data_IF_514565847766
#
_entry.id   IF_514565847766
#
_cell.length_a   1.000
_cell.length_b   1.000
_cell.length_c   1.000
_cell.angle_alpha   90.00
_cell.angle_beta   90.00
_cell.angle_gamma   90.00
#
_symmetry.space_group_name_H-M   'P 1'
#
loop_
_entity.id
_entity.type
_entity.pdbx_description
1 polymer ?
#
# COMPACT_ATOMS: atom_id res chain seq x y z
N UNK A 1 16.22 -16.97 -4.41
CA UNK A 1 16.76 -17.59 -2.60
C UNK A 1 15.55 -17.40 -1.76
N UNK A 2 15.31 -18.21 -0.89
CA UNK A 2 13.95 -18.07 -0.22
C UNK A 2 14.91 -18.54 1.22
N UNK A 3 14.61 -18.81 2.73
CA UNK A 3 15.07 -18.82 3.69
C UNK A 3 15.82 -20.26 3.81
N UNK A 4 15.55 -21.01 2.94
CA UNK A 4 16.55 -22.41 2.99
C UNK A 4 17.65 -22.46 2.38
N UNK A 5 17.96 -21.11 1.25
CA UNK A 5 18.79 -21.40 0.38
C UNK A 5 18.52 -22.20 -0.29
N UNK A 6 17.19 -22.32 -0.87
CA UNK A 6 16.96 -22.84 -2.31
C UNK A 6 16.71 -21.83 -3.17
N UNK A 7 17.12 -22.12 -4.23
CA UNK A 7 16.33 -21.49 -5.69
C UNK A 7 15.15 -22.13 -6.01
N UNK A 8 14.65 -20.91 -6.46
CA UNK A 8 13.10 -20.83 -6.60
C UNK A 8 13.27 -20.19 -8.37
N UNK A 9 12.74 -20.35 -9.49
CA UNK A 9 12.55 -19.67 -10.70
C UNK A 9 11.10 -18.85 -10.14
N UNK A 10 11.52 -17.75 -9.98
CA UNK A 10 10.28 -16.62 -10.09
C UNK A 10 9.93 -16.38 -11.59
N UNK A 11 8.80 -15.83 -11.76
CA UNK A 11 8.47 -15.63 -13.27
C UNK A 11 7.83 -13.89 -12.92
N UNK A 12 8.94 -13.16 -13.38
CA UNK A 12 8.73 -11.61 -13.73
C UNK A 12 8.05 -11.14 -14.67
N UNK A 13 8.20 -12.02 -15.61
CA UNK A 13 7.49 -11.72 -16.92
C UNK A 13 5.67 -11.78 -17.30
N UNK A 14 5.11 -10.22 -17.56
CA UNK A 14 4.07 -9.97 -17.74
C UNK A 14 3.36 -9.82 -16.26
N UNK A 15 3.70 -9.18 -15.36
CA UNK A 15 3.20 -8.84 -13.91
C UNK A 15 3.69 -7.66 -13.58
N UNK A 16 2.76 -6.93 -13.70
CA UNK A 16 2.79 -5.14 -13.12
C UNK A 16 3.11 -5.40 -11.64
N UNK A 17 4.01 -4.44 -10.96
CA UNK A 17 4.49 -4.78 -9.87
C UNK A 17 4.06 -3.51 -9.45
N UNK A 18 3.89 -2.31 -9.76
CA UNK A 18 3.40 -0.76 -9.23
C UNK A 18 2.83 -1.22 -7.80
N UNK A 19 2.23 -2.00 -7.25
CA UNK A 19 1.71 -1.97 -6.16
C UNK A 19 2.29 -2.31 -4.80
N UNK A 20 3.68 -3.74 -5.26
CA UNK A 20 4.67 -4.25 -4.53
C UNK A 20 5.56 -2.70 -4.75
N UNK A 21 5.60 -2.04 -5.51
CA UNK A 21 6.78 -0.71 -5.35
C UNK A 21 6.36 -0.01 -4.95
N UNK A 22 5.02 0.27 -4.27
CA UNK A 22 4.30 1.58 -3.82
C UNK A 22 5.07 1.10 -2.37
N UNK A 23 4.86 0.43 -1.78
CA UNK A 23 4.99 0.16 -0.62
C UNK A 23 6.45 0.38 -0.20
N UNK A 24 7.15 0.89 -0.71
CA UNK A 24 8.77 1.12 -0.69
C UNK A 24 8.93 2.92 -0.92
N UNK A 25 7.62 3.23 -2.03
CA UNK A 25 8.52 4.57 -2.47
C UNK A 25 7.51 5.51 -2.14
N UNK A 26 6.94 5.03 -0.39
CA UNK A 26 6.00 6.08 0.34
C UNK A 26 6.80 7.07 0.89
N UNK A 27 6.31 8.19 0.55
CA UNK A 27 7.02 9.34 0.99
C UNK A 27 7.18 9.31 2.81
N UNK A 28 6.77 8.41 3.08
CA UNK A 28 6.61 8.17 4.77
C UNK A 28 8.36 7.43 5.28
N UNK A 29 8.87 6.48 4.56
CA UNK A 29 9.53 5.82 4.78
C UNK A 29 10.82 6.88 4.07
N UNK A 30 11.67 7.53 5.22
CA UNK A 30 12.75 8.03 5.11
C UNK A 30 13.69 7.98 6.27
N UNK A 31 14.98 7.75 6.06
CA UNK A 31 16.19 7.59 7.06
C UNK A 31 15.97 6.36 8.16
N UNK A 32 15.73 5.40 7.29
CA UNK A 32 15.04 3.60 8.14
C UNK A 32 15.47 3.01 7.46
N UNK A 33 16.31 1.62 8.59
CA UNK A 33 16.26 0.50 8.24
C UNK A 33 15.72 -0.73 8.80
N UNK A 34 14.87 -1.37 7.70
CA UNK A 34 13.97 -2.80 8.09
C UNK A 34 14.49 -3.85 7.42
N UNK A 35 13.63 -4.82 7.91
CA UNK A 35 13.89 -6.04 7.27
C UNK A 35 12.74 -6.39 6.07
N UNK A 36 12.71 -7.24 4.62
CA UNK A 36 11.89 -7.78 4.58
C UNK A 36 10.34 -8.23 4.86
N UNK A 37 11.07 -8.46 6.09
CA UNK A 37 9.75 -9.51 7.12
C UNK A 37 9.01 -8.65 7.25
N UNK A 38 8.98 -7.34 7.39
CA UNK A 38 8.06 -6.42 8.06
C UNK A 38 7.02 -6.10 6.55
N UNK A 39 7.45 -6.19 5.24
CA UNK A 39 6.15 -5.88 4.29
C UNK A 39 5.63 -7.53 4.52
N UNK A 40 6.45 -8.20 4.43
CA UNK A 40 5.82 -9.53 4.13
C UNK A 40 4.96 -9.51 4.63
N UNK A 41 4.52 -9.30 6.79
CA UNK A 41 3.81 -9.29 7.71
C UNK A 41 2.40 -8.49 7.21
N UNK A 42 3.23 -7.36 6.56
CA UNK A 42 1.98 -6.42 6.65
C UNK A 42 0.93 -6.11 5.58
N UNK A 43 1.55 -6.99 3.94
CA UNK A 43 0.90 -6.73 3.21
C UNK A 43 0.63 -8.40 2.75
N UNK A 44 0.40 -9.33 3.60
CA UNK A 44 -0.29 -10.66 3.38
C UNK A 44 -0.87 -11.01 1.71
N UNK A 45 -1.75 -10.09 1.42
CA UNK A 45 -2.46 -10.47 0.05
C UNK A 45 -1.66 -9.91 -0.70
N UNK A 46 -0.99 -9.05 -0.66
CA UNK A 46 0.14 -8.55 -1.94
C UNK A 46 1.05 -9.53 -2.01
N UNK A 47 1.52 -9.99 -0.86
CA UNK A 47 2.24 -11.79 -1.33
C UNK A 47 1.82 -12.97 -1.40
N UNK A 48 0.41 -12.90 -1.27
CA UNK A 48 -0.17 -13.70 -2.12
C UNK A 48 -0.63 -13.41 -3.75
N UNK A 49 -0.32 -12.61 -3.95
CA UNK A 49 -1.22 -12.08 -5.31
C UNK A 49 0.43 -11.97 -6.06
N UNK A 50 1.18 -11.77 -5.39
CA UNK A 50 3.12 -12.14 -5.97
C UNK A 50 3.36 -13.53 -6.02
N UNK A 51 2.75 -14.43 -5.15
CA UNK A 51 3.36 -15.27 -4.61
C UNK A 51 4.57 -15.99 -4.56
N UNK A 52 4.89 -14.69 -3.51
CA UNK A 52 6.12 -14.44 -2.59
C UNK A 52 6.16 -15.30 -1.65
N UNK A 53 7.48 -16.34 -1.19
CA UNK A 53 7.07 -17.20 -0.53
C UNK A 53 8.00 -16.83 1.13
N UNK A 54 8.42 -16.09 0.97
CA UNK A 54 9.16 -15.28 2.27
C UNK A 54 9.84 -13.76 2.37
N UNK A 55 10.37 -13.42 3.26
CA UNK A 55 11.18 -11.81 3.21
C UNK A 55 12.23 -12.36 2.47
N UNK A 56 13.02 -13.34 2.22
CA UNK A 56 14.46 -13.38 1.27
C UNK A 56 13.84 -13.28 -0.07
N UNK A 57 12.61 -14.07 -0.67
CA UNK A 57 12.32 -13.40 -1.74
C UNK A 57 11.83 -12.47 -2.10
N UNK A 58 11.27 -11.66 -1.16
CA UNK A 58 10.87 -10.94 -1.42
C UNK A 58 11.49 -9.46 -1.31
N UNK A 59 12.98 -9.77 -0.42
CA UNK A 59 13.88 -8.56 -0.74
C UNK A 59 14.50 -8.71 -2.38
N UNK A 60 15.13 -10.19 -2.77
CA UNK A 60 15.89 -10.10 -3.96
C UNK A 60 14.60 -9.82 -5.01
N UNK A 61 13.06 -9.58 -4.96
CA UNK A 61 12.50 -9.79 -5.84
C UNK A 61 12.55 -8.07 -6.65
N UNK A 62 12.46 -7.23 -5.02
CA UNK A 62 12.33 -5.63 -4.45
C UNK A 62 13.74 -4.98 -5.06
N UNK A 63 14.80 -5.77 -4.99
CA UNK A 63 16.53 -5.52 -4.97
C UNK A 63 16.13 -5.53 -6.78
N UNK A 64 15.72 -6.19 -7.53
CA UNK A 64 16.01 -6.60 -8.86
C UNK A 64 15.02 -5.74 -9.33
N UNK A 65 14.13 -5.21 -9.00
CA UNK A 65 12.79 -4.12 -9.64
C UNK A 65 13.63 -3.09 -9.60
N UNK A 66 13.99 -2.73 -8.22
CA UNK A 66 14.56 -1.38 -8.02
C UNK A 66 15.73 -0.69 -9.37
N UNK A 67 16.57 -1.98 -8.93
CA UNK A 67 17.39 -1.70 -10.39
C UNK A 67 16.74 -1.75 -11.58
N UNK A 68 15.98 -2.19 -11.92
CA UNK A 68 15.84 -2.38 -13.22
C UNK A 68 14.47 -1.10 -13.90
N UNK A 69 14.04 -0.29 -12.67
CA UNK A 69 13.17 0.75 -12.92
C UNK A 69 13.92 1.83 -12.52
N UNK A 70 15.32 1.75 -12.15
CA UNK A 70 16.08 2.96 -11.34
C UNK A 70 15.66 3.79 -10.58
N UNK A 71 14.53 3.60 -9.65
CA UNK A 71 13.77 3.45 -8.90
C UNK A 71 14.13 5.21 -7.80
N UNK A 72 15.82 4.62 -7.43
CA UNK A 72 16.80 5.81 -7.38
C UNK A 72 16.58 7.29 -7.95
N UNK A 73 16.22 7.60 -9.27
CA UNK A 73 16.37 8.43 -9.58
C UNK A 73 15.44 9.65 -9.28
N UNK A 74 16.23 10.41 -9.21
CA UNK A 74 15.13 12.11 -8.31
C UNK A 74 14.78 11.81 -7.31
N UNK A 75 15.30 10.88 -6.53
CA UNK A 75 15.27 10.84 -5.22
C UNK A 75 16.12 11.30 -4.59
N UNK A 76 16.01 12.48 -3.62
CA UNK A 76 16.62 12.69 -2.50
C UNK A 76 17.40 11.82 -1.31
N UNK A 77 18.79 12.10 -0.72
CA UNK A 77 19.78 11.14 0.16
C UNK A 77 18.84 10.71 0.73
N UNK A 78 18.04 10.97 1.29
CA UNK A 78 16.46 10.74 2.56
C UNK A 78 15.22 9.34 2.22
N UNK A 79 15.58 9.60 0.95
CA UNK A 79 14.33 8.68 0.11
C UNK A 79 14.72 7.35 -0.73
N UNK A 80 16.60 7.60 -0.49
CA UNK A 80 17.05 6.02 -1.86
C UNK A 80 16.91 5.20 -1.36
N UNK A 81 16.59 4.21 -1.68
CA UNK A 81 16.50 2.71 -1.13
C UNK A 81 17.74 1.86 -1.30
N UNK A 82 18.30 1.36 -0.74
CA UNK A 82 19.40 0.42 -0.73
C UNK A 82 19.10 -1.20 -0.02
N UNK A 83 19.44 -1.93 -0.73
CA UNK A 83 19.44 -3.07 -0.80
C UNK A 83 20.58 -3.98 -0.40
N UNK A 84 20.57 -4.24 1.37
CA UNK A 84 22.08 -4.47 1.76
C UNK A 84 22.58 -5.71 1.76
N UNK A 85 22.46 -6.45 3.54
CA UNK A 85 22.72 -7.77 3.50
C UNK A 85 21.25 -8.37 3.63
N UNK A 86 21.08 -9.67 3.07
CA UNK A 86 19.38 -10.18 2.76
C UNK A 86 18.89 -10.38 4.40
N UNK A 87 17.59 -10.27 4.75
CA UNK A 87 16.75 -9.60 4.33
C UNK A 87 16.18 -7.84 4.34
N UNK A 88 17.16 -7.29 4.74
CA UNK A 88 17.60 -6.10 5.32
C UNK A 88 17.49 -4.98 4.01
N UNK A 89 16.59 -3.81 3.84
CA UNK A 89 16.22 -2.90 3.24
C UNK A 89 16.56 -1.60 3.76
N UNK A 90 17.40 -1.10 3.75
CA UNK A 90 17.94 0.51 4.40
C UNK A 90 17.16 2.14 3.20
N UNK A 91 16.61 2.70 3.73
CA UNK A 91 15.62 3.69 3.13
C UNK A 91 16.54 4.99 3.84
N UNK A 92 17.39 6.03 2.99
CA UNK A 92 18.30 6.94 3.35
C UNK A 92 19.46 7.04 4.22
N UNK A 93 19.18 7.48 5.18
CA UNK A 93 20.31 7.46 6.32
C UNK A 93 19.70 7.24 7.62
N UNK A 94 19.72 5.77 7.97
CA UNK A 94 19.11 5.32 9.09
C UNK A 94 19.99 5.40 10.03
N UNK A 95 19.26 5.46 10.98
CA UNK A 95 19.72 6.00 12.70
C UNK A 95 19.04 4.66 13.32
N UNK A 96 19.66 3.35 14.06
CA UNK A 96 18.99 2.56 14.56
C UNK A 96 18.86 2.85 15.90
N UNK A 97 19.82 3.68 16.53
CA UNK A 97 19.52 3.97 17.91
C UNK A 97 18.37 5.20 17.92
N UNK A 98 17.98 6.10 17.27
CA UNK A 98 16.86 6.88 17.10
C UNK A 98 15.49 5.94 16.44
N UNK A 99 15.99 4.42 15.67
CA UNK A 99 14.58 4.05 15.50
C UNK A 99 14.56 3.18 17.05
N UNK A 100 15.27 2.62 18.08
CA UNK A 100 15.28 2.12 19.18
C UNK A 100 14.43 3.05 19.82
N UNK A 101 14.95 4.21 20.30
CA UNK A 101 14.78 5.14 21.07
C UNK A 101 13.19 5.71 20.80
N UNK A 102 12.77 5.48 19.75
CA UNK A 102 11.32 5.79 18.99
C UNK A 102 10.33 4.45 19.98
N UNK A 103 10.77 3.30 19.40
CA UNK A 103 9.89 2.44 20.37
C UNK A 103 9.93 2.38 22.15
N UNK A 104 11.19 2.79 22.27
CA UNK A 104 10.98 3.14 23.98
C UNK A 104 10.17 4.13 24.34
N UNK A 105 9.94 5.23 23.75
CA UNK A 105 9.23 6.40 24.01
C UNK A 105 7.96 5.78 23.98
N UNK A 106 7.49 5.31 22.66
CA UNK A 106 6.33 5.03 22.71
C UNK A 106 5.80 3.91 23.52
N UNK A 107 6.58 2.88 24.10
CA UNK A 107 6.12 1.91 24.96
C UNK A 107 6.26 1.99 26.81
N UNK A 108 7.06 3.32 26.81
CA UNK A 108 7.84 4.35 28.22
C UNK A 108 8.54 3.24 29.04
N UNK A 109 7.32 2.35 29.64
CA UNK A 109 8.41 1.06 30.25
C UNK A 109 7.68 -0.16 29.70
N UNK A 110 9.40 -0.81 29.66
CA UNK A 110 9.09 -2.13 28.99
C UNK A 110 10.47 -3.10 29.42
N UNK A 111 10.02 -4.43 29.48
CA UNK A 111 10.72 -5.11 29.80
C UNK A 111 11.58 -5.87 28.49
N UNK A 112 13.18 -5.89 28.42
CA UNK A 112 14.17 -6.83 27.45
C UNK A 112 13.70 -6.85 26.22
N UNK A 113 13.23 -8.44 26.43
CA UNK A 113 11.98 -9.08 25.55
C UNK A 113 10.61 -8.45 24.97
N UNK A 114 9.81 -7.68 25.79
CA UNK A 114 8.79 -6.88 24.69
C UNK A 114 10.10 -5.63 23.94
N UNK A 115 10.68 -5.05 24.17
CA UNK A 115 11.38 -4.09 23.66
C UNK A 115 11.70 -4.63 22.49
N UNK A 116 12.10 -5.65 22.32
CA UNK A 116 12.82 -6.64 21.14
C UNK A 116 11.96 -7.38 20.36
N UNK A 117 11.29 -7.03 20.88
CA UNK A 117 9.83 -8.36 20.21
C UNK A 117 8.96 -7.02 19.80
N UNK A 118 8.94 -6.02 20.24
CA UNK A 118 8.15 -4.54 19.73
C UNK A 118 9.21 -3.74 18.53
N UNK A 119 10.12 -3.96 18.60
CA UNK A 119 11.26 -4.05 17.75
C UNK A 119 11.47 -4.65 16.45
N UNK A 120 11.06 -5.90 16.88
CA UNK A 120 11.02 -7.19 15.60
C UNK A 120 9.58 -7.06 14.71
N UNK A 121 8.35 -6.32 15.46
CA UNK A 121 7.07 -6.50 14.82
C UNK A 121 7.03 -5.45 14.03
N UNK A 122 8.01 -3.93 14.52
CA UNK A 122 8.19 -3.04 13.79
C UNK A 122 9.01 -2.73 12.69
N UNK A 123 10.10 -3.23 12.72
CA UNK A 123 11.36 -2.99 11.77
C UNK A 123 11.14 -4.85 11.04
N UNK A 124 10.69 -5.71 11.33
CA UNK A 124 10.94 -7.36 11.12
C UNK A 124 12.44 -7.70 11.12
N UNK A 125 13.25 -6.92 12.31
CA UNK A 125 14.33 -7.58 12.40
C UNK A 125 14.35 -8.60 13.69
N UNK A 126 14.83 -9.54 13.45
CA UNK A 126 14.49 -10.51 15.42
C UNK A 126 14.80 -10.10 16.38
N UNK A 127 14.05 -10.80 17.37
CA UNK A 127 14.25 -10.14 18.58
C UNK A 127 15.94 -10.56 19.21
N UNK A 128 16.28 -11.54 19.00
CA UNK A 128 17.74 -12.09 19.38
C UNK A 128 18.59 -11.01 18.74
N UNK A 129 18.72 -10.38 17.41
CA UNK A 129 19.53 -9.66 16.75
C UNK A 129 19.28 -8.20 17.63
N UNK A 130 18.44 -7.88 17.98
CA UNK A 130 18.11 -6.88 18.62
C UNK A 130 18.91 -6.52 19.66
N UNK A 131 18.47 -7.65 20.81
CA UNK A 131 19.01 -8.33 21.73
C UNK A 131 20.29 -7.91 21.67
N UNK A 132 21.30 -8.82 20.77
CA UNK A 132 23.25 -8.98 21.09
C UNK A 132 23.75 -7.59 20.24
N UNK A 133 22.72 -6.55 19.61
CA UNK A 133 23.18 -5.63 19.07
C UNK A 133 22.64 -4.06 19.09
N UNK A 134 21.77 -3.80 19.58
CA UNK A 134 21.37 -2.55 19.42
C UNK A 134 20.71 -1.91 20.27
N UNK A 135 21.13 -2.25 21.61
CA UNK A 135 20.29 -2.08 22.94
C UNK A 135 21.65 -1.54 23.33
N UNK A 136 23.09 -1.74 23.45
CA UNK A 136 24.22 -1.67 23.86
C UNK A 136 24.54 0.34 24.07
N UNK A 137 23.56 0.64 23.49
CA UNK A 137 23.56 2.33 23.67
C UNK A 137 22.34 2.79 24.83
N UNK A 138 22.10 1.85 25.09
CA UNK A 138 20.41 2.57 25.66
C UNK A 138 20.80 2.02 26.96
N UNK A 139 21.80 1.61 27.82
CA UNK A 139 22.28 1.16 28.92
C UNK A 139 21.50 2.36 30.20
N UNK A 140 21.56 3.63 29.91
CA UNK A 140 21.18 4.90 31.00
C UNK A 140 19.29 4.52 31.05
N UNK A 141 18.80 3.83 30.79
CA UNK A 141 17.17 3.66 30.71
C UNK A 141 17.39 2.14 31.16
N UNK A 142 18.26 1.57 31.33
CA UNK A 142 18.31 0.21 31.95
C UNK A 142 18.40 -0.21 33.13
N UNK A 143 17.30 -0.69 34.00
CA UNK A 143 17.31 -0.96 35.13
C UNK A 143 16.46 -2.25 35.59
N UNK A 144 17.66 -3.40 36.21
CA UNK A 144 17.17 -4.54 36.96
C UNK A 144 16.05 -5.39 35.73
N UNK A 145 16.49 -5.49 34.32
CA UNK A 145 16.06 -5.90 33.08
C UNK A 145 14.93 -5.46 32.34
N UNK A 146 14.70 -4.21 32.63
CA UNK A 146 13.23 -3.10 32.38
C UNK A 146 14.18 -2.08 32.04
N UNK A 147 13.41 -1.43 30.29
CA UNK A 147 13.97 0.00 30.07
C UNK A 147 12.54 0.65 30.41
N UNK A 148 13.13 2.08 30.66
CA UNK A 148 12.18 3.12 30.97
C UNK A 148 12.42 4.57 30.23
N UNK A 149 11.21 5.35 29.96
CA UNK A 149 11.49 6.69 29.41
C UNK A 149 10.98 7.78 30.54
N UNK A 150 10.39 7.34 31.42
CA UNK A 150 9.18 8.16 32.60
C UNK A 150 9.75 8.37 33.39
N UNK A 151 11.20 8.62 33.91
CA UNK A 151 12.21 9.53 34.52
C UNK A 151 12.52 10.50 33.72
N UNK A 152 11.79 10.52 32.41
CA UNK A 152 11.97 11.72 31.50
C UNK A 152 10.31 12.84 31.42
N UNK A 153 10.00 13.46 32.76
CA UNK A 153 8.95 14.16 32.47
C UNK A 153 8.72 15.40 31.66
N UNK A 154 7.82 15.52 31.32
CA UNK A 154 7.58 16.94 30.58
C UNK A 154 7.80 18.42 31.32
N UNK A 155 7.40 19.37 31.13
CA UNK A 155 7.24 20.25 32.63
C UNK A 155 5.57 20.26 32.59
N UNK A 156 4.87 20.41 33.51
CA UNK A 156 3.55 20.31 33.78
C UNK A 156 2.78 21.62 32.09
N UNK A 157 3.81 22.89 32.20
CA UNK A 157 3.11 24.40 32.15
C UNK A 157 3.10 23.46 30.58
N UNK A 158 4.57 22.76 29.92
CA UNK A 158 4.40 22.67 28.12
C UNK A 158 4.01 21.98 28.03
N UNK A 159 3.67 20.60 28.97
CA UNK A 159 2.28 19.91 28.84
C UNK A 159 1.17 20.20 28.77
N UNK A 160 0.36 20.90 29.30
CA UNK A 160 -0.56 21.93 29.21
C UNK A 160 -1.07 22.67 27.93
N UNK A 161 0.56 23.53 27.86
CA UNK A 161 0.67 24.01 25.89
C UNK A 161 0.24 23.32 25.15
N UNK A 162 0.91 22.22 25.43
CA UNK A 162 1.24 20.95 24.11
C UNK A 162 0.01 20.43 23.86
N UNK A 163 -0.87 19.77 25.09
CA UNK A 163 -2.49 19.70 24.52
C UNK A 163 -3.17 20.71 24.25
N UNK A 164 -2.90 21.74 24.49
CA UNK A 164 -3.83 22.91 23.33
C UNK A 164 -3.23 23.26 22.18
N UNK A 165 -2.45 22.53 21.81
CA UNK A 165 -1.82 22.88 20.54
C UNK A 165 -1.79 21.68 19.46
N UNK A 166 -2.00 20.70 20.43
CA UNK A 166 -2.71 19.20 19.58
C UNK A 166 -3.92 18.99 19.59
N UNK A 167 -4.93 19.66 18.84
CA UNK A 167 -6.21 19.45 18.84
C UNK A 167 -7.03 18.99 17.60
N UNK A 168 -5.86 18.22 16.95
CA UNK A 168 -6.41 17.39 15.85
C UNK A 168 -6.62 15.55 16.31
N UNK A 169 -7.51 14.92 15.95
CA UNK A 169 -7.51 13.62 16.37
C UNK A 169 -6.59 12.27 16.16
N UNK A 170 -6.18 12.97 15.21
CA UNK A 170 -4.88 12.13 14.57
C UNK A 170 -3.75 12.95 14.73
N UNK A 171 -2.34 12.39 14.86
CA UNK A 171 -1.02 13.11 14.01
C UNK A 171 -0.48 11.83 13.40
N UNK A 172 1.03 11.50 13.05
CA UNK A 172 1.69 10.97 12.80
C UNK A 172 3.22 12.00 13.41
N UNK A 173 4.01 10.94 14.28
CA UNK A 173 5.21 10.91 14.95
C UNK A 173 5.92 12.30 14.55
N UNK A 174 6.07 12.24 13.53
CA UNK A 174 6.97 13.36 12.81
C UNK A 174 6.58 14.68 12.67
N UNK A 175 4.82 14.82 12.62
CA UNK A 175 4.41 16.37 12.91
C UNK A 175 4.12 16.35 14.29
N UNK A 176 4.03 16.06 15.08
CA UNK A 176 4.11 16.12 16.40
C UNK A 176 5.39 16.23 17.00
N UNK A 177 6.62 15.84 16.50
CA UNK A 177 7.91 16.58 16.56
C UNK A 177 8.24 17.54 16.73
N UNK A 178 7.84 17.70 15.25
CA UNK A 178 8.07 18.76 14.36
C UNK A 178 7.47 20.06 15.14
N UNK A 179 5.74 20.08 15.69
CA UNK A 179 5.62 21.15 16.93
C UNK A 179 5.97 21.36 18.06
N UNK A 180 6.19 20.16 18.43
CA UNK A 180 7.35 19.95 19.75
C UNK A 180 8.73 20.55 19.51
N UNK A 181 9.31 20.64 18.63
CA UNK A 181 10.76 21.61 18.46
C UNK A 181 10.32 22.99 18.17
N UNK A 182 9.54 23.09 17.45
CA UNK A 182 9.26 24.14 17.33
C UNK A 182 8.04 25.49 18.26
N UNK A 183 7.76 24.61 18.50
CA UNK A 183 6.73 25.63 19.77
C UNK A 183 7.70 25.35 21.16
N UNK A 184 8.41 24.58 21.60
CA UNK A 184 9.42 24.47 22.96
C UNK A 184 10.81 24.15 22.14
N UNK A 185 11.63 25.33 21.27
CA UNK A 185 12.84 24.78 21.19
C UNK A 185 14.02 25.01 21.80
N UNK A 186 13.75 24.72 23.57
CA UNK A 186 14.67 24.69 24.93
C UNK A 186 14.24 23.27 25.55
N UNK A 187 13.34 22.61 25.16
CA UNK A 187 12.40 21.15 26.08
C UNK A 187 13.26 20.20 25.79
N UNK A 188 13.65 19.31 26.75
CA UNK A 188 14.04 17.88 25.96
C UNK A 188 13.06 17.25 25.07
N UNK A 189 13.45 16.76 24.01
CA UNK A 189 12.73 15.61 23.13
C UNK A 189 12.14 14.54 23.74
N UNK A 190 13.21 13.66 24.42
CA UNK A 190 13.01 12.59 25.21
C UNK A 190 11.90 12.98 26.64
N UNK A 191 11.21 14.42 26.42
CA UNK A 191 10.08 14.30 27.45
C UNK A 191 8.91 14.06 26.83
N UNK A 192 8.65 14.11 25.27
CA UNK A 192 7.95 14.01 24.50
C UNK A 192 7.75 12.56 24.02
N UNK A 193 7.16 11.77 24.90
CA UNK A 193 7.01 9.94 25.34
C UNK A 193 5.82 9.52 25.30
N UNK A 194 5.42 8.64 25.22
CA UNK A 194 4.22 7.89 25.30
C UNK A 194 3.19 8.02 26.91
N UNK A 195 3.83 8.12 27.73
CA UNK A 195 3.14 8.59 29.05
C UNK A 195 3.11 9.92 28.62
N UNK A 196 3.50 10.96 28.89
CA UNK A 196 3.09 12.27 27.91
C UNK A 196 1.74 12.68 27.27
N UNK A 197 2.23 11.50 25.83
CA UNK A 197 0.98 11.81 25.10
C UNK A 197 -0.29 11.24 25.19
N UNK A 198 -0.12 9.97 26.27
CA UNK A 198 -1.06 8.86 27.09
C UNK A 198 -2.17 10.43 28.05
N UNK A 199 -1.22 10.76 28.77
CA UNK A 199 -1.24 12.06 30.15
C UNK A 199 -2.55 13.27 28.87
N UNK A 200 -1.92 13.35 28.41
CA UNK A 200 -2.79 14.67 27.17
C UNK A 200 -3.80 13.94 26.01
N UNK A 201 -4.46 12.88 26.48
CA UNK A 201 -5.58 11.89 26.10
C UNK A 201 -5.17 11.49 24.45
N UNK A 202 -3.87 11.00 23.86
CA UNK A 202 -4.02 9.70 22.60
C UNK A 202 -3.50 8.77 22.99
N UNK A 203 -4.03 7.77 22.39
CA UNK A 203 -3.12 6.54 22.29
C UNK A 203 -2.31 6.28 21.30
N UNK A 204 -1.16 5.83 22.02
CA UNK A 204 -0.24 5.80 21.11
C UNK A 204 0.10 4.32 20.66
N UNK A 205 0.80 4.84 18.90
CA UNK A 205 0.96 3.87 17.94
C UNK A 205 2.41 4.10 17.56
N UNK A 206 3.07 3.19 16.66
CA UNK A 206 4.65 3.26 16.93
C UNK A 206 4.84 4.80 15.63
N UNK A 207 4.07 4.94 14.68
CA UNK A 207 4.67 6.27 13.81
C UNK A 207 3.54 7.05 13.88
N UNK A 208 2.09 6.85 14.49
CA UNK A 208 1.16 7.83 15.45
C UNK A 208 0.39 8.04 16.50
N UNK A 209 -0.13 9.04 16.66
CA UNK A 209 -1.62 9.14 17.87
C UNK A 209 -3.24 9.17 17.39
N UNK A 210 -3.55 8.68 17.59
CA UNK A 210 -4.98 9.19 17.71
C UNK A 210 -5.85 9.54 19.13
N UNK A 211 -6.60 10.16 18.70
CA UNK A 211 -7.59 10.26 20.42
C UNK A 211 -7.89 9.47 20.92
N UNK A 212 -7.80 9.75 22.20
CA UNK A 212 -8.73 8.44 23.25
C UNK A 212 -10.18 7.98 23.01
N UNK A 213 -10.44 9.43 22.90
CA UNK A 213 -12.17 9.51 21.91
C UNK A 213 -12.69 8.60 21.53
N UNK A 214 -11.59 7.26 20.49
CA UNK A 214 -12.38 6.29 19.63
C UNK A 214 -11.52 5.34 20.43
N UNK A 215 -12.36 4.16 20.51
CA UNK A 215 -11.67 2.90 21.48
C UNK A 215 -10.19 2.14 20.84
N UNK A 216 -9.87 2.42 19.39
CA UNK A 216 -9.08 1.81 18.79
C UNK A 216 -8.46 3.12 17.70
N UNK A 217 -7.49 2.37 16.73
CA UNK A 217 -6.97 3.55 15.38
C UNK A 217 -8.05 3.15 14.28
N UNK A 218 -8.25 1.69 14.41
CA UNK A 218 -9.37 1.20 13.21
C UNK A 218 -10.74 1.82 13.49
N UNK A 219 -11.43 1.83 14.60
CA UNK A 219 -12.75 2.58 14.91
C UNK A 219 -12.14 3.87 14.14
N UNK A 220 -11.52 4.74 14.31
CA UNK A 220 -10.54 6.42 13.57
C UNK A 220 -10.66 6.27 12.22
N UNK A 221 -9.92 4.95 11.97
CA UNK A 221 -9.58 4.74 10.23
C UNK A 221 -11.28 4.91 10.26
N UNK A 222 -12.11 3.54 10.49
CA UNK A 222 -13.31 3.51 9.84
C UNK A 222 -14.19 4.93 10.07
N UNK A 223 -14.37 5.91 11.19
CA UNK A 223 -15.02 7.14 10.75
C UNK A 223 -14.23 7.82 10.36
N UNK A 224 -13.34 8.04 9.67
CA UNK A 224 -13.09 9.04 8.28
C UNK A 224 -13.20 8.41 7.01
N UNK A 225 -13.15 7.55 7.10
CA UNK A 225 -13.98 6.76 6.01
C UNK A 225 -14.99 6.87 5.86
N UNK A 226 -15.97 6.76 6.66
CA UNK A 226 -17.60 6.63 6.66
C UNK A 226 -18.43 7.74 7.48
N UNK A 227 -17.70 8.93 7.72
CA UNK A 227 -18.23 9.94 8.52
C UNK A 227 -19.07 10.68 7.82
N UNK A 228 -18.29 10.83 6.25
CA UNK A 228 -18.94 11.56 4.79
C UNK A 228 -19.80 10.96 4.18
N UNK A 229 -20.57 11.44 3.36
CA UNK A 229 -21.14 10.84 2.19
C UNK A 229 -20.24 10.39 0.80
N UNK A 230 -19.16 11.33 1.04
CA UNK A 230 -18.30 10.64 -0.29
C UNK A 230 -16.72 11.61 1.00
N UNK A 231 -16.16 10.47 0.61
CA UNK A 231 -14.95 10.69 1.59
C UNK A 231 -13.37 11.22 0.24
N UNK A 232 -13.04 12.01 0.45
CA UNK A 232 -12.04 13.14 -0.41
C UNK A 232 -10.47 12.39 -0.07
N UNK A 233 -9.60 10.99 -0.72
CA UNK A 233 -8.41 11.31 0.12
C UNK A 233 -7.59 11.73 -0.95
N UNK A 234 -7.45 11.92 -2.21
CA UNK A 234 -6.49 12.70 -3.27
C UNK A 234 -5.50 13.16 -2.24
N UNK A 235 -5.87 14.15 -1.70
CA UNK A 235 -4.87 15.39 -1.61
C UNK A 235 -3.96 14.30 -0.26
N UNK A 236 -4.68 13.48 1.11
CA UNK A 236 -4.04 13.40 1.83
C UNK A 236 -4.07 11.38 1.95
N UNK A 237 -3.62 10.79 0.60
CA UNK A 237 -2.91 9.69 0.52
C UNK A 237 -1.94 9.05 1.45
N UNK A 238 -1.25 9.86 1.08
CA UNK A 238 -0.15 9.86 1.28
C UNK A 238 0.73 9.83 2.82
N UNK A 239 -0.65 10.30 3.24
CA UNK A 239 -0.55 10.40 4.94
C UNK A 239 -1.16 9.38 5.61
N UNK A 240 -2.15 8.07 4.92
CA UNK A 240 -2.72 7.25 5.75
C UNK A 240 -2.09 6.00 4.95
N UNK A 241 -1.80 5.90 3.42
CA UNK A 241 -1.83 4.67 2.70
C UNK A 241 -0.54 3.60 3.68
N UNK A 242 0.24 4.27 3.68
CA UNK A 242 1.72 3.08 5.11
C UNK A 242 1.07 2.98 6.23
N UNK A 243 -0.03 3.04 6.72
CA UNK A 243 -0.61 2.49 7.98
C UNK A 243 -0.92 1.20 7.93
N UNK A 244 -0.59 0.35 8.15
CA UNK A 244 -1.56 -1.11 8.04
C UNK A 244 -2.45 -1.15 8.29
N UNK A 245 -2.73 -0.47 9.58
CA UNK A 245 -4.35 -0.70 10.24
C UNK A 245 -4.96 0.15 9.43
N UNK A 246 -4.68 1.81 8.58
CA UNK A 246 -5.78 2.00 7.52
C UNK A 246 -6.30 1.39 6.31
N UNK A 247 -4.97 0.83 5.86
CA UNK A 247 -4.85 0.04 4.35
C UNK A 247 -5.98 -1.30 4.71
N UNK A 248 -5.79 -1.89 6.11
CA UNK A 248 -6.47 -2.93 6.38
C UNK A 248 -8.06 -2.79 6.60
N UNK A 249 -8.91 -1.10 7.57
CA UNK A 249 -9.65 -1.03 7.25
C UNK A 249 -10.23 -0.37 6.11
N UNK A 250 -9.89 0.07 5.13
CA UNK A 250 -10.36 0.52 3.81
C UNK A 250 -9.86 -0.99 2.93
N UNK A 251 -9.60 -1.90 3.25
CA UNK A 251 -9.85 -2.91 2.45
C UNK A 251 -11.45 -3.65 3.18
N UNK A 252 -11.42 -3.69 4.11
CA UNK A 252 -12.67 -4.66 4.73
C UNK A 252 -13.77 -3.44 4.33
N UNK A 253 -13.70 -2.62 4.18
CA UNK A 253 -14.58 -1.68 4.18
C UNK A 253 -15.44 -1.32 2.66
N UNK A 254 -14.11 -1.75 1.53
CA UNK A 254 -14.28 -2.19 0.27
C UNK A 254 -14.67 -3.34 0.30
N UNK A 255 -14.51 -4.56 0.55
CA UNK A 255 -14.56 -6.15 0.12
C UNK A 255 -16.05 -6.12 0.87
N UNK A 256 -16.87 -5.35 2.17
CA UNK A 256 -17.46 -5.28 2.43
C UNK A 256 -18.74 -4.52 1.67
N UNK A 257 -18.49 -3.97 0.87
CA UNK A 257 -19.67 -2.94 -0.12
C UNK A 257 -19.64 -1.84 0.37
N UNK A 258 -19.76 -1.45 1.70
CA UNK A 258 -19.87 -0.02 2.25
C UNK A 258 -19.09 1.12 2.13
N UNK A 259 -18.38 0.80 1.22
CA UNK A 259 -17.76 2.13 0.24
C UNK A 259 -17.58 1.73 -0.51
N UNK A 260 -17.10 2.13 -1.74
CA UNK A 260 -16.86 2.11 -3.41
C UNK A 260 -16.12 3.48 -3.87
N UNK A 261 -15.09 2.92 -4.64
CA UNK A 261 -14.25 3.97 -4.94
C UNK A 261 -14.59 4.44 -6.19
N UNK A 262 -15.29 6.06 -6.32
CA UNK A 262 -15.67 6.78 -8.09
C UNK A 262 -15.19 7.10 -8.38
N UNK A 263 -13.37 7.42 -8.00
CA UNK A 263 -12.85 7.68 -8.73
C UNK A 263 -11.22 7.33 -7.82
N UNK A 264 -10.04 7.80 -8.02
CA UNK A 264 -8.81 7.34 -7.40
C UNK A 264 -8.89 7.94 -6.11
N UNK A 265 -8.65 7.23 -5.18
CA UNK A 265 -8.85 7.76 -3.85
C UNK A 265 -9.99 8.72 -3.52
N UNK A 266 -10.95 8.75 -3.66
CA UNK A 266 -12.32 9.50 -3.86
C UNK A 266 -13.57 8.49 -3.39
N UNK A 267 -13.82 8.04 -2.59
CA UNK A 267 -15.07 7.11 -1.99
C UNK A 267 -16.32 7.99 -1.62
N UNK A 268 -17.10 6.88 -1.79
CA UNK A 268 -18.82 7.16 -1.96
C UNK A 268 -19.40 5.62 -1.06
N UNK A 269 -20.08 6.04 0.05
CA UNK A 269 -21.10 5.40 0.69
C UNK A 269 -21.95 4.60 -0.01
N UNK A 270 -22.32 3.19 0.42
CA UNK A 270 -23.28 2.81 -0.08
C UNK A 270 -24.38 3.33 -0.10
N UNK A 271 -24.89 3.53 0.94
CA UNK A 271 -26.45 4.25 1.62
C UNK A 271 -26.48 5.97 0.55
N UNK A 272 -25.06 6.14 0.60
CA UNK A 272 -25.43 7.63 -0.14
C UNK A 272 -25.89 7.44 -1.86
N UNK A 273 -25.22 6.15 -2.33
CA UNK A 273 -25.24 5.55 -3.80
C UNK A 273 -26.96 5.48 -3.56
N UNK A 274 -27.71 4.52 -2.73
CA UNK A 274 -28.88 4.13 -2.75
C UNK A 274 -29.73 5.18 -2.47
N UNK A 275 -29.63 6.55 -1.74
CA UNK A 275 -30.05 7.49 -1.80
C UNK A 275 -30.06 8.21 -3.42
N UNK A 276 -29.04 7.77 -4.20
CA UNK A 276 -29.51 8.26 -5.86
C UNK A 276 -29.64 7.30 -6.58
N UNK A 277 -29.96 6.18 -6.06
CA UNK A 277 -30.69 5.21 -6.82
C UNK A 277 -30.02 4.25 -7.80
N UNK A 278 -28.65 4.07 -6.91
CA UNK A 278 -27.81 3.17 -7.13
C UNK A 278 -27.90 1.95 -6.03
N UNK A 279 -28.84 1.45 -5.25
CA UNK A 279 -28.55 0.06 -5.00
C UNK A 279 -28.35 -1.15 -5.63
N UNK A 280 -28.46 -1.86 -4.18
CA UNK A 280 -28.01 -3.68 -4.77
C UNK A 280 -28.47 -3.61 -6.08
N UNK A 281 -29.89 -3.91 -6.27
CA UNK A 281 -30.89 -4.50 -7.29
C UNK A 281 -29.98 -3.70 -8.98
N UNK A 282 -29.90 -2.06 -8.53
CA UNK A 282 -29.10 -1.78 -9.83
C UNK A 282 -27.85 -1.96 -9.95
N UNK A 283 -27.19 -1.70 -8.72
CA UNK A 283 -25.73 -2.92 -8.98
C UNK A 283 -25.93 -4.23 -9.88
N UNK A 284 -26.54 -5.51 -9.09
CA UNK A 284 -26.95 -6.63 -9.75
C UNK A 284 -26.98 -6.49 -11.25
N UNK A 285 -28.21 -5.64 -11.53
CA UNK A 285 -28.76 -5.41 -13.04
C UNK A 285 -27.94 -5.01 -14.05
N UNK A 286 -27.01 -4.48 -13.51
CA UNK A 286 -25.45 -3.60 -14.35
C UNK A 286 -24.46 -4.72 -13.88
N UNK A 287 -24.57 -5.38 -13.34
CA UNK A 287 -23.55 -6.40 -13.47
C UNK A 287 -24.06 -7.67 -14.03
N UNK A 288 -25.11 -8.33 -13.94
CA UNK A 288 -25.35 -9.63 -15.05
C UNK A 288 -25.76 -8.67 -16.53
N UNK A 289 -26.26 -7.50 -16.76
CA UNK A 289 -26.07 -6.99 -18.21
C UNK A 289 -24.54 -6.90 -18.68
N UNK A 290 -23.77 -7.05 -17.91
CA UNK A 290 -21.82 -6.71 -18.14
C UNK A 290 -21.87 -8.76 -18.88
N UNK A 291 -21.99 -9.62 -17.68
CA UNK A 291 -22.06 -10.83 -17.41
C UNK A 291 -22.77 -11.49 -18.66
N UNK A 292 -23.69 -11.01 -19.23
CA UNK A 292 -25.12 -11.62 -20.59
C UNK A 292 -24.47 -11.30 -21.88
N UNK A 293 -23.43 -9.89 -22.13
CA UNK A 293 -22.58 -9.96 -23.14
C UNK A 293 -21.15 -9.82 -23.12
N UNK A 294 -20.62 -9.98 -22.27
CA UNK A 294 -19.37 -10.01 -22.13
C UNK A 294 -18.98 -11.84 -21.82
N UNK A 295 -18.77 -12.64 -22.99
CA UNK A 295 -18.10 -13.87 -22.88
C UNK A 295 -16.86 -14.04 -21.62
N UNK A 296 -17.45 -15.15 -21.14
CA UNK A 296 -16.01 -15.70 -20.14
C UNK A 296 -14.74 -16.04 -20.68
N UNK A 297 -13.60 -15.21 -20.29
CA UNK A 297 -12.57 -15.42 -20.57
C UNK A 297 -11.83 -13.86 -21.48
N UNK A 298 -12.58 -13.29 -21.49
CA UNK A 298 -12.14 -11.72 -22.28
C UNK A 298 -11.98 -10.75 -20.84
N UNK A 299 -11.08 -9.68 -21.63
CA UNK A 299 -10.64 -8.58 -21.24
C UNK A 299 -10.85 -7.47 -21.65
N UNK A 300 -11.27 -6.42 -20.74
CA UNK A 300 -12.13 -5.35 -21.59
C UNK A 300 -12.33 -4.26 -20.38
N UNK A 301 -11.82 -2.70 -20.99
CA UNK A 301 -11.77 -1.17 -19.59
C UNK A 301 -14.04 -1.25 -20.38
N UNK A 302 -13.80 -0.43 -19.36
CA UNK A 302 -15.29 0.83 -19.56
C UNK A 302 -15.37 1.47 -20.75
N UNK A 303 -14.42 1.61 -20.93
CA UNK A 303 -13.92 2.45 -22.25
C UNK A 303 -13.73 1.45 -23.02
N UNK A 304 -13.27 0.65 -23.36
CA UNK A 304 -13.59 -0.39 -24.81
C UNK A 304 -15.10 -1.05 -24.51
N UNK A 305 -16.32 -1.41 -23.74
CA UNK A 305 -17.12 -1.10 -23.79
C UNK A 305 -18.22 -0.06 -23.73
N UNK A 306 -17.39 0.64 -23.92
CA UNK A 306 -17.88 1.77 -24.61
C UNK A 306 -18.21 1.75 -25.93
N UNK A 307 -16.61 1.73 -26.73
CA UNK A 307 -16.69 1.28 -28.09
C UNK A 307 -17.80 0.74 -28.61
N UNK A 308 -17.91 -0.30 -27.94
CA UNK A 308 -18.68 -1.71 -28.47
C UNK A 308 -20.09 -1.22 -28.34
N UNK A 309 -20.76 -0.59 -27.72
CA UNK A 309 -22.00 0.01 -27.59
C UNK A 309 -22.68 -1.25 -26.07
N UNK A 310 -21.31 -1.42 -25.23
CA UNK A 310 -22.16 -2.42 -24.32
C UNK A 310 -22.81 -1.95 -23.19
N UNK A 311 -21.65 -0.41 -22.82
CA UNK A 311 -21.93 -0.03 -21.72
C UNK A 311 -21.93 2.17 -22.00
N UNK A 312 -22.77 2.54 -21.33
CA UNK A 312 -22.41 4.19 -21.56
C UNK A 312 -22.96 5.16 -20.61
N UNK A 313 -21.99 5.67 -20.02
CA UNK A 313 -22.25 6.93 -18.87
C UNK A 313 -23.73 7.22 -18.90
N UNK A 314 -24.80 7.91 -19.85
CA UNK A 314 -25.66 8.58 -20.19
C UNK A 314 -26.54 7.72 -19.63
N UNK A 315 -26.37 6.33 -20.14
CA UNK A 315 -27.57 5.31 -19.87
C UNK A 315 -27.90 4.94 -18.15
N UNK A 316 -26.18 4.64 -18.13
CA UNK A 316 -26.30 4.08 -16.26
C UNK A 316 -25.92 5.47 -15.14
N UNK A 317 -26.72 6.23 -15.58
CA UNK A 317 -27.03 7.18 -14.17
C UNK A 317 -25.59 8.32 -14.44
N UNK A 318 -24.78 8.72 -15.91
CA UNK A 318 -23.86 9.25 -15.45
C UNK A 318 -22.46 8.67 -14.96
N UNK A 319 -22.57 7.90 -14.54
CA UNK A 319 -21.27 6.85 -14.10
C UNK A 319 -20.04 6.96 -14.82
N UNK A 320 -19.00 7.88 -14.11
CA UNK A 320 -17.87 7.52 -14.58
C UNK A 320 -17.19 5.94 -14.60
N UNK A 321 -15.97 5.54 -16.38
CA UNK A 321 -15.32 4.52 -16.43
C UNK A 321 -15.18 3.96 -14.83
N UNK A 322 -14.35 4.91 -14.19
CA UNK A 322 -13.50 4.01 -13.27
C UNK A 322 -14.87 3.55 -12.04
N UNK A 323 -15.86 4.45 -11.88
CA UNK A 323 -17.13 4.17 -10.93
C UNK A 323 -17.75 2.84 -10.93
N UNK A 324 -17.95 2.88 -12.52
CA UNK A 324 -18.75 1.37 -13.38
C UNK A 324 -17.79 -0.29 -12.98
N UNK A 325 -16.46 0.51 -13.30
CA UNK A 325 -15.22 -0.80 -12.99
C UNK A 325 -15.35 -1.31 -11.31
N UNK A 326 -15.35 -0.16 -10.62
CA UNK A 326 -15.55 -0.39 -9.18
C UNK A 326 -16.81 -1.05 -8.71
N UNK A 327 -17.80 -0.95 -9.24
CA UNK A 327 -19.13 -1.79 -9.20
C UNK A 327 -18.55 -3.38 -9.42
N UNK A 328 -18.36 -2.90 -10.72
CA UNK A 328 -18.14 -4.66 -11.34
C UNK A 328 -17.21 -5.58 -10.33
N UNK A 329 -15.80 -4.87 -9.60
CA UNK A 329 -15.02 -5.22 -8.29
C UNK A 329 -16.05 -5.71 -7.29
N UNK A 330 -16.87 -5.67 -7.43
CA UNK A 330 -18.09 -6.07 -5.83
C UNK A 330 -18.41 -7.68 -6.03
N UNK A 331 -18.19 -8.21 -7.29
CA UNK A 331 -18.54 -9.25 -7.96
C UNK A 331 -17.25 -9.75 -8.08
N UNK A 332 -16.25 -10.71 -6.87
CA UNK A 332 -14.95 -11.46 -7.08
C UNK A 332 -15.38 -12.74 -7.96
N UNK A 333 -16.79 -12.72 -8.10
CA UNK A 333 -16.81 -14.69 -8.72
C UNK A 333 -17.02 -14.25 -9.93
N UNK A 334 -17.46 -12.98 -10.18
CA UNK A 334 -17.21 -13.20 -12.01
C UNK A 334 -16.33 -11.86 -12.78
N UNK A 335 -15.59 -11.61 -11.77
CA UNK A 335 -14.45 -10.08 -12.38
C UNK A 335 -13.70 -10.75 -11.66
N UNK A 336 -12.42 -10.10 -12.32
CA UNK A 336 -10.72 -10.21 -11.77
C UNK A 336 -10.29 -8.61 -12.62
N UNK A 337 -9.58 -8.38 -12.14
CA UNK A 337 -8.83 -7.03 -12.51
C UNK A 337 -7.20 -6.65 -12.18
N UNK A 338 -6.87 -5.72 -12.90
CA UNK A 338 -5.53 -5.26 -12.93
C UNK A 338 -5.92 -4.24 -12.68
N UNK A 339 -5.47 -3.23 -11.33
CA UNK A 339 -5.50 -1.82 -10.99
C UNK A 339 -4.45 -1.10 -11.92
N UNK A 340 -4.58 -0.25 -12.53
CA UNK A 340 -3.76 0.87 -13.23
C UNK A 340 -3.98 2.52 -13.20
N UNK A 341 -2.72 3.05 -12.79
CA UNK A 341 -2.68 4.21 -12.06
C UNK A 341 -4.51 5.48 -12.70
N UNK A 342 -4.86 4.86 -13.52
CA UNK A 342 -6.18 5.88 -14.19
C UNK A 342 -7.41 4.80 -14.61
N UNK A 343 -7.11 3.75 -14.30
CA UNK A 343 -8.19 2.62 -14.99
C UNK A 343 -7.81 1.15 -14.67
N UNK A 344 -8.35 0.70 -14.37
CA UNK A 344 -8.91 -1.08 -14.12
C UNK A 344 -8.90 -1.58 -15.74
N UNK A 345 -8.33 -2.58 -16.43
CA UNK A 345 -8.31 -3.74 -17.27
C UNK A 345 -8.94 -4.84 -16.03
N UNK A 346 -10.26 -5.17 -16.78
CA UNK A 346 -10.85 -5.92 -16.02
C UNK A 346 -10.85 -7.51 -17.38
N UNK A 347 -11.41 -8.65 -16.48
CA UNK A 347 -11.42 -9.80 -17.08
C UNK A 347 -12.43 -10.26 -16.35
N UNK A 348 -13.84 -10.90 -17.43
CA UNK A 348 -14.52 -11.72 -17.02
C UNK A 348 -14.21 -13.55 -16.69
N UNK A 349 -14.31 -13.35 -15.28
CA UNK A 349 -13.90 -14.85 -14.81
C UNK A 349 -12.87 -14.25 -13.45
N UNK A 350 -12.87 -15.32 -12.37
CA UNK A 350 -12.38 -15.28 -11.02
C UNK A 350 -11.13 -15.39 -10.90
N UNK A 351 -9.97 -15.93 -12.34
CA UNK A 351 -8.86 -16.15 -11.70
C UNK A 351 -7.58 -14.95 -11.57
N UNK A 352 -6.78 -15.26 -10.95
CA UNK A 352 -5.37 -14.37 -11.29
C UNK A 352 -5.05 -14.02 -12.15
N UNK A 353 -4.95 -12.89 -12.87
CA UNK A 353 -4.68 -12.35 -14.16
C UNK A 353 -3.72 -11.24 -14.26
N UNK A 354 -2.56 -11.16 -15.22
CA UNK A 354 -1.37 -10.56 -15.23
C UNK A 354 -1.32 -9.48 -16.59
N UNK A 355 -0.66 -8.69 -16.82
CA UNK A 355 -1.17 -7.86 -17.60
C UNK A 355 -0.07 -9.03 -19.32
N UNK A 356 0.74 -9.83 -18.84
CA UNK A 356 0.75 -11.28 -19.91
C UNK A 356 -0.36 -11.93 -20.47
N UNK A 357 -1.55 -12.09 -20.13
CA UNK A 357 -2.51 -12.67 -20.17
C UNK A 357 -3.29 -11.71 -20.79
N UNK A 358 -3.55 -10.56 -20.67
CA UNK A 358 -3.58 -9.79 -21.85
C UNK A 358 -3.00 -9.88 -22.91
N UNK A 359 -1.81 -9.85 -23.25
CA UNK A 359 -1.26 -9.83 -24.33
C UNK A 359 -1.32 -10.91 -24.96
N UNK A 360 -1.51 -12.11 -24.20
CA UNK A 360 -1.46 -13.34 -24.87
C UNK A 360 -3.15 -13.20 -25.81
N UNK A 361 -3.88 -12.89 -24.61
CA UNK A 361 -5.25 -12.99 -25.76
C UNK A 361 -5.71 -11.90 -26.68
N UNK A 362 -4.90 -10.52 -26.62
CA UNK A 362 -5.01 -9.31 -27.67
C UNK A 362 -4.42 -10.55 -28.85
N UNK A 363 -2.99 -11.50 -28.48
CA UNK A 363 -2.87 -12.46 -30.07
C UNK A 363 -3.53 -13.35 -30.36
N UNK A 364 -4.23 -13.77 -29.73
CA UNK A 364 -4.73 -15.15 -30.06
C UNK A 364 -6.38 -14.27 -30.54
N UNK A 365 -7.01 -13.86 -29.73
CA UNK A 365 -8.64 -13.44 -30.00
C UNK A 365 -8.36 -12.44 -30.79
N UNK A 366 -7.89 -11.75 -30.52
CA UNK A 366 -8.03 -10.44 -31.54
C UNK A 366 -6.30 -10.14 -33.07
N UNK A 367 -5.54 -11.47 -32.79
CA UNK A 367 -4.65 -11.61 -34.07
C UNK A 367 -3.51 -10.29 -33.82
N UNK A 368 -3.34 -9.58 -32.88
CA UNK A 368 -2.24 -8.55 -32.41
C UNK A 368 -1.19 -9.06 -32.43
N UNK A 369 -0.45 -9.30 -33.40
CA UNK A 369 1.01 -9.98 -33.26
C UNK A 369 2.37 -9.48 -33.88
N UNK A 370 2.08 -7.93 -33.62
CA UNK A 370 3.11 -6.75 -33.62
C UNK A 370 2.84 -5.42 -32.49
N UNK A 371 4.26 -5.16 -32.59
CA UNK A 371 4.31 -3.83 -31.28
C UNK A 371 3.81 -2.80 -31.65
N UNK A 372 3.31 -2.12 -32.78
CA UNK A 372 2.59 -0.88 -33.00
C UNK A 372 1.11 -1.15 -32.71
N UNK A 373 0.82 -2.37 -33.71
CA UNK A 373 -0.42 -2.90 -33.97
C UNK A 373 -0.97 -3.06 -32.07
N UNK A 374 0.06 -3.22 -30.95
CA UNK A 374 -0.56 -3.40 -30.11
C UNK A 374 -0.86 -2.45 -29.61
N UNK A 375 0.33 -1.54 -29.30
CA UNK A 375 0.11 -0.03 -28.54
C UNK A 375 -0.85 0.85 -29.32
N UNK A 376 -1.38 1.08 -30.79
CA UNK A 376 -2.52 1.07 -31.08
C UNK A 376 -3.87 0.55 -30.60
N UNK A 377 -3.85 -0.56 -30.61
CA UNK A 377 -5.41 -1.17 -29.79
C UNK A 377 -5.41 -0.88 -28.16
N UNK A 378 -3.82 -1.41 -27.27
CA UNK A 378 -4.41 -0.50 -26.08
C UNK A 378 -4.52 1.07 -25.76
N UNK A 379 -4.09 2.02 -26.23
CA UNK A 379 -3.83 3.22 -26.21
C UNK A 379 -5.17 3.79 -26.86
N UNK A 380 -5.66 2.98 -27.87
CA UNK A 380 -7.13 3.66 -28.78
C UNK A 380 -8.27 2.96 -28.64
N UNK A 381 -7.87 1.86 -27.93
CA UNK A 381 -9.69 0.98 -27.77
C UNK A 381 -9.83 0.98 -26.17
N UNK A 382 -8.35 -0.14 -25.63
CA UNK A 382 -8.57 0.29 -24.55
C UNK A 382 -8.32 1.42 -23.22
N UNK A 383 -7.89 2.64 -23.80
CA UNK A 383 -7.28 3.65 -23.47
C UNK A 383 -6.80 3.50 -22.05
N UNK A 384 -5.53 2.83 -22.19
CA UNK A 384 -5.09 2.38 -21.31
C UNK A 384 -3.08 3.03 -21.94
N UNK A 385 -2.54 2.78 -20.76
CA UNK A 385 -1.19 3.91 -20.74
C UNK A 385 -0.24 2.50 -21.29
N UNK A 386 0.32 2.89 -22.33
CA UNK A 386 1.60 1.55 -22.90
C UNK A 386 2.85 2.32 -22.68
N UNK A 387 3.79 1.45 -21.96
CA UNK A 387 4.80 1.45 -22.39
C UNK A 387 5.79 0.31 -22.61
N UNK A 388 6.64 0.54 -23.94
CA UNK A 388 6.51 0.06 -25.34
C UNK A 388 7.89 -0.97 -24.80
N UNK A 389 8.58 -0.47 -24.13
CA UNK A 389 9.55 -1.18 -23.42
C UNK A 389 9.54 -2.09 -22.72
N UNK A 390 8.46 -2.46 -21.19
CA UNK A 390 8.04 -3.07 -20.65
C UNK A 390 7.49 -3.90 -21.26
N UNK A 391 6.70 -3.60 -22.58
CA UNK A 391 5.46 -4.41 -23.14
C UNK A 391 6.21 -5.06 -23.96
N UNK A 392 7.97 -4.80 -24.24
CA UNK A 392 8.48 -5.82 -25.05
C UNK A 392 9.41 -6.76 -24.10
N UNK A 393 9.64 -6.34 -22.86
CA UNK A 393 10.27 -7.20 -22.16
C UNK A 393 9.66 -8.29 -21.27
N UNK A 394 7.69 -8.31 -21.82
CA UNK A 394 6.97 -9.05 -20.95
C UNK A 394 7.06 -10.26 -22.38
N UNK A 395 6.38 -9.33 -23.13
CA UNK A 395 6.51 -10.30 -24.78
C UNK A 395 7.72 -11.28 -24.61
N UNK A 396 8.66 -11.05 -25.08
CA UNK A 396 10.33 -11.35 -25.24
C UNK A 396 10.31 -12.58 -24.27
N UNK A 397 10.17 -12.08 -22.59
CA UNK A 397 10.51 -13.57 -21.66
C UNK A 397 9.19 -14.52 -21.88
N UNK A 398 8.04 -14.42 -22.65
CA UNK A 398 7.25 -15.11 -22.46
C UNK A 398 6.85 -15.80 -23.61
N UNK A 399 7.48 -17.28 -23.78
CA UNK A 399 7.76 -18.15 -24.99
C UNK A 399 7.07 -18.28 -26.38
N UNK A 400 5.48 -18.23 -26.08
CA UNK A 400 4.25 -18.29 -27.00
C UNK A 400 4.63 -16.93 -27.95
N UNK A 401 4.32 -15.30 -27.14
CA UNK A 401 4.39 -14.37 -27.56
C UNK A 401 5.86 -13.74 -28.78
N UNK A 402 6.68 -14.39 -27.48
CA UNK A 402 7.79 -14.13 -28.09
C UNK A 402 7.85 -14.60 -29.51
N UNK A 403 7.36 -16.21 -29.65
CA UNK A 403 7.36 -16.93 -31.31
C UNK A 403 6.13 -15.67 -31.97
N UNK A 404 5.40 -15.28 -31.42
CA UNK A 404 4.09 -14.78 -32.52
C UNK A 404 4.59 -12.82 -32.93
N UNK A 405 5.29 -12.43 -32.19
CA UNK A 405 5.81 -11.14 -32.52
C UNK A 405 6.92 -10.50 -32.75
N UNK A 406 7.79 -11.83 -32.68
CA UNK A 406 9.97 -11.73 -33.04
C UNK A 406 10.27 -12.63 -33.83
N UNK A 407 9.39 -14.06 -33.58
CA UNK A 407 10.02 -15.33 -34.83
C UNK A 407 9.07 -15.30 -35.99
N UNK A 408 7.75 -14.63 -36.17
CA UNK A 408 7.42 -14.55 -37.91
C UNK A 408 8.06 -13.60 -38.51
N UNK A 409 9.58 -13.89 -38.83
CA UNK A 409 9.70 -13.51 -40.47
C UNK A 409 9.77 -14.63 -41.27
N UNK A 410 8.44 -14.52 -41.70
CA UNK A 410 8.82 -15.21 -43.53
C UNK A 410 7.36 -15.25 -44.17
#
# INVERSE_FOLDING_TARGET
WNRNKTLRYYDMNGRDFDELLETLQSGNLCDIDFSALKLFRDYPELMKTYDIRDEYELHNLLKKLWGKYRLNEGLDSHHKVTFTRMPTIVVGMPDRDRQVMQILMNKGTVPVEELCQAYEEEYGVRSGTVAANYLGSFYKYFHNGIYSVEWVRMNPQVQEKLKQILNNDFYLFSEIRNIFKTSFPGENMESLNSHTLKEIGFMVYTNYVVRNTYASASQYFQHILTETDIVDFRDKKDRYLYLPTFYQVLTDLKQAGEIVESEPWLFVRRDYMERHGIGEKQIEDFTERIISRIPEGTFFTMESLQEDGVWSPHEDKRMGSWFASSLLTLDDAHFSYIRLAATRLMYRGNKQIYMVDFYRWLAREKNITNMKALESVITGYYRLSFNKDNAKELIRNDPDLNTLYFMRKD
#
